data_IF_791951894790
#
_entry.id   IF_791951894790
#
_cell.length_a   1.000
_cell.length_b   1.000
_cell.length_c   1.000
_cell.angle_alpha   90.00
_cell.angle_beta   90.00
_cell.angle_gamma   90.00
#
_symmetry.space_group_name_H-M   'P 1'
#
loop_
_entity.id
_entity.type
_entity.pdbx_description
1 polymer ?
#
# COMPACT_ATOMS: atom_id res chain seq x y z
N UNK A 1 -16.44 7.07 12.70
CA UNK A 1 -16.13 8.00 11.62
C UNK A 1 -16.52 8.71 11.20
N UNK A 2 -18.22 9.44 10.88
CA UNK A 2 -18.76 10.70 10.80
C UNK A 2 -17.97 11.93 11.55
N UNK A 3 -18.07 11.54 13.02
CA UNK A 3 -17.16 12.42 13.96
C UNK A 3 -16.00 12.68 13.42
N UNK A 4 -15.24 11.72 13.31
CA UNK A 4 -14.01 11.75 12.56
C UNK A 4 -13.57 12.79 11.62
N UNK A 5 -14.01 13.02 11.18
CA UNK A 5 -14.53 14.43 9.92
C UNK A 5 -13.94 15.47 10.56
N UNK A 6 -15.02 15.76 11.97
CA UNK A 6 -14.32 17.04 12.65
C UNK A 6 -12.97 17.18 13.70
N UNK A 7 -13.47 16.05 14.40
CA UNK A 7 -12.21 15.12 15.17
C UNK A 7 -11.45 13.94 14.70
N UNK A 8 -10.05 14.63 13.78
CA UNK A 8 -9.59 13.47 12.97
C UNK A 8 -8.66 12.58 14.72
N UNK A 9 -8.83 12.94 15.61
CA UNK A 9 -7.99 12.23 16.80
C UNK A 9 -8.92 10.48 17.10
N UNK A 10 -9.97 11.07 16.86
CA UNK A 10 -11.53 10.07 16.58
C UNK A 10 -11.22 8.84 15.92
N UNK A 11 -10.43 8.94 14.74
CA UNK A 11 -9.78 7.90 14.07
C UNK A 11 -8.95 7.26 15.01
N UNK A 12 -8.11 7.12 15.46
CA UNK A 12 -7.04 6.74 16.16
C UNK A 12 -7.73 5.34 16.65
N UNK A 13 -9.06 5.70 17.97
CA UNK A 13 -9.95 4.64 18.09
C UNK A 13 -10.15 3.45 17.10
N UNK A 14 -10.08 3.95 16.11
CA UNK A 14 -10.69 2.31 14.57
C UNK A 14 -9.25 2.11 14.54
N UNK A 15 -7.96 2.98 14.33
CA UNK A 15 -6.42 2.66 14.15
C UNK A 15 -6.33 1.13 15.12
N UNK A 16 -6.21 1.89 16.71
CA UNK A 16 -6.41 0.88 17.79
C UNK A 16 -7.21 -0.46 17.78
N UNK A 17 -8.40 -0.68 17.64
CA UNK A 17 -8.60 -1.59 17.27
C UNK A 17 -8.67 -2.47 16.24
N UNK A 18 -8.38 -1.82 15.07
CA UNK A 18 -8.02 -3.30 13.81
C UNK A 18 -6.83 -3.12 13.30
N UNK A 19 -5.51 -2.14 13.83
CA UNK A 19 -4.48 -1.99 13.37
C UNK A 19 -3.48 -3.46 12.99
N UNK A 20 -3.89 -4.37 14.02
CA UNK A 20 -3.14 -5.75 14.49
C UNK A 20 -4.05 -6.76 13.34
N UNK A 21 -5.36 -6.77 13.21
CA UNK A 21 -6.12 -7.29 12.07
C UNK A 21 -5.44 -6.84 10.94
N UNK A 22 -5.19 -5.98 10.43
CA UNK A 22 -4.96 -5.42 9.46
C UNK A 22 -3.64 -6.18 8.73
N UNK A 23 -2.71 -5.77 9.76
CA UNK A 23 -1.43 -6.28 10.11
C UNK A 23 -0.84 -7.27 9.42
N UNK A 24 -1.98 -8.28 10.76
CA UNK A 24 -1.85 -9.78 10.36
C UNK A 24 -2.40 -10.36 8.75
N UNK A 25 -3.21 -9.56 8.32
CA UNK A 25 -4.15 -10.18 7.31
C UNK A 25 -2.96 -9.45 6.16
N UNK A 26 -2.23 -8.60 5.95
CA UNK A 26 -1.26 -8.18 5.05
C UNK A 26 0.05 -9.15 5.38
N UNK A 27 0.27 -10.01 6.52
CA UNK A 27 1.39 -10.71 6.66
C UNK A 27 1.48 -11.90 6.00
N UNK A 28 0.17 -12.07 6.21
CA UNK A 28 -0.11 -13.62 5.64
C UNK A 28 -0.45 -13.77 3.83
N UNK A 29 -0.35 -12.48 3.38
CA UNK A 29 -0.30 -12.35 1.71
C UNK A 29 1.19 -11.98 1.41
N UNK A 30 2.04 -11.21 2.01
CA UNK A 30 3.22 -10.48 1.40
C UNK A 30 4.06 -10.62 2.35
N UNK A 31 4.47 -11.14 4.08
CA UNK A 31 5.17 -11.43 4.99
C UNK A 31 5.11 -10.51 5.89
N UNK A 32 6.15 -10.33 6.56
CA UNK A 32 5.74 -9.47 8.15
C UNK A 32 6.82 -8.11 7.37
N UNK A 33 7.76 -8.51 6.34
CA UNK A 33 8.76 -6.92 6.12
C UNK A 33 7.15 -6.39 5.72
N UNK A 34 6.47 -6.39 4.56
CA UNK A 34 5.58 -5.79 4.37
C UNK A 34 4.45 -5.11 4.51
N UNK A 35 4.41 -5.51 6.01
CA UNK A 35 3.07 -5.75 6.90
C UNK A 35 2.81 -4.50 7.31
N UNK A 36 3.79 -3.67 7.89
CA UNK A 36 3.68 -2.38 8.48
C UNK A 36 3.54 -1.30 7.78
N UNK A 37 4.23 -1.55 6.31
CA UNK A 37 3.79 -0.39 5.47
C UNK A 37 2.60 -0.75 4.95
N UNK A 38 1.60 -1.80 4.54
CA UNK A 38 0.44 -2.19 3.91
C UNK A 38 -0.63 -1.67 4.94
N UNK A 39 -0.65 -2.03 6.64
CA UNK A 39 -1.11 -1.79 7.64
C UNK A 39 -1.30 0.29 6.89
N UNK A 40 -0.22 0.55 7.58
CA UNK A 40 -0.25 1.92 7.70
C UNK A 40 -0.61 2.89 6.55
N UNK A 41 -0.52 2.49 5.01
CA UNK A 41 -0.91 3.05 3.96
C UNK A 41 -2.46 2.78 4.02
N UNK A 42 -3.27 1.13 4.12
CA UNK A 42 -4.35 1.04 4.25
C UNK A 42 -5.48 2.35 5.29
N UNK A 43 -4.60 2.61 6.61
CA UNK A 43 -5.33 3.59 7.69
C UNK A 43 -4.98 4.57 7.16
N UNK A 44 -4.09 5.23 6.04
CA UNK A 44 -4.35 6.45 5.69
C UNK A 44 -5.20 6.72 4.62
N UNK A 45 -5.29 5.66 3.71
CA UNK A 45 -6.07 6.01 2.63
C UNK A 45 -7.57 5.63 2.89
N UNK A 46 -8.14 4.86 4.47
CA UNK A 46 -9.21 4.84 5.50
C UNK A 46 -9.61 6.42 5.32
N UNK A 47 -8.53 6.77 6.32
CA UNK A 47 -8.48 8.20 6.62
C UNK A 47 -9.09 9.09 5.88
N UNK A 48 -8.28 9.60 4.84
CA UNK A 48 -8.78 10.17 3.44
C UNK A 48 -10.06 9.59 3.08
N UNK A 49 -10.66 8.40 2.84
CA UNK A 49 -11.31 8.13 2.60
C UNK A 49 -12.91 8.29 3.45
N UNK A 50 -12.34 8.48 4.76
CA UNK A 50 -13.71 7.99 5.74
C UNK A 50 -15.33 8.93 5.70
N UNK A 51 -14.76 10.16 5.05
CA UNK A 51 -16.14 10.89 4.61
C UNK A 51 -16.99 9.83 3.79
N UNK A 52 -16.45 8.44 2.93
CA UNK A 52 -17.39 8.20 2.12
C UNK A 52 -17.82 7.00 2.75
N UNK A 53 -17.40 6.75 4.32
CA UNK A 53 -17.49 5.27 4.90
C UNK A 53 -19.16 5.49 4.75
N UNK A 54 -19.71 3.93 4.47
CA UNK A 54 -21.58 4.03 4.85
C UNK A 54 -21.56 2.45 5.59
N UNK A 55 -21.39 3.07 6.72
CA UNK A 55 -22.33 2.08 7.80
C UNK A 55 -23.35 0.87 6.81
N UNK A 56 -24.37 1.45 5.87
CA UNK A 56 -25.48 0.50 5.92
C UNK A 56 -24.80 -0.50 4.60
N UNK A 57 -23.86 -0.19 4.10
CA UNK A 57 -23.24 -1.16 2.77
C UNK A 57 -22.12 -2.06 3.15
N UNK A 58 -21.40 -1.96 4.44
CA UNK A 58 -20.50 -3.09 4.99
C UNK A 58 -19.86 -2.27 6.26
N UNK A 59 -19.74 -3.53 7.27
CA UNK A 59 -18.88 -3.34 8.69
C UNK A 59 -17.25 -2.38 8.06
N UNK A 60 -16.58 -1.67 9.33
CA UNK A 60 -15.62 -0.99 8.93
C UNK A 60 -14.41 -1.83 8.42
N UNK A 61 -14.84 -3.43 9.50
CA UNK A 61 -13.82 -4.61 9.13
C UNK A 61 -14.19 -4.63 7.95
N UNK A 62 -15.00 -5.27 7.43
CA UNK A 62 -14.80 -5.16 5.69
C UNK A 62 -14.52 -4.07 4.68
N UNK A 63 -14.49 -2.98 5.04
CA UNK A 63 -14.73 -2.03 4.93
C UNK A 63 -12.77 -1.89 4.41
N UNK A 64 -12.29 -1.78 5.46
CA UNK A 64 -10.54 -1.73 5.90
C UNK A 64 -9.95 -2.94 5.27
N UNK A 65 -10.79 -4.03 5.36
CA UNK A 65 -10.23 -5.75 4.35
C UNK A 65 -10.29 -5.06 2.85
N UNK A 66 -11.02 -4.23 2.23
CA UNK A 66 -10.94 -4.14 1.20
C UNK A 66 -9.97 -2.76 0.66
N UNK A 67 -10.23 -2.25 1.60
CA UNK A 67 -8.41 -1.23 0.63
C UNK A 67 -7.53 -1.57 0.85
N UNK A 68 -7.18 -2.29 1.36
CA UNK A 68 -6.12 -3.86 2.33
C UNK A 68 -5.74 -4.55 1.15
N UNK A 69 -6.88 -4.96 0.32
CA UNK A 69 -6.46 -5.73 -0.42
C UNK A 69 -6.04 -5.02 -1.93
N UNK A 70 -7.05 -3.91 -1.82
CA UNK A 70 -6.54 -2.96 -2.76
C UNK A 70 -4.99 -2.45 -2.71
N UNK A 71 -4.56 -2.16 -1.77
CA UNK A 71 -2.93 -2.05 -1.12
C UNK A 71 -1.81 -3.13 -1.77
N UNK A 72 -2.46 -4.34 -1.09
CA UNK A 72 -1.87 -5.59 -1.37
C UNK A 72 -1.56 -5.39 -2.65
N UNK A 73 -2.44 -5.62 -3.90
CA UNK A 73 -1.95 -5.50 -5.20
C UNK A 73 -1.33 -4.55 -5.64
N UNK A 74 -1.53 -3.22 -5.38
CA UNK A 74 -0.74 -2.11 -5.96
C UNK A 74 0.88 -2.66 -5.61
N UNK A 75 1.07 -2.94 -4.74
CA UNK A 75 2.63 -4.00 -4.06
C UNK A 75 3.12 -4.79 -4.21
N UNK A 76 2.24 -5.71 -4.88
CA UNK A 76 2.67 -6.77 -5.72
C UNK A 76 3.01 -6.60 -7.14
N UNK A 77 2.39 -5.58 -7.89
CA UNK A 77 2.76 -5.32 -9.25
C UNK A 77 3.97 -4.13 -9.14
N UNK A 78 4.06 -3.37 -7.89
CA UNK A 78 5.15 -2.81 -7.81
C UNK A 78 6.09 -3.38 -7.65
N UNK A 79 6.36 -4.78 -7.02
CA UNK A 79 7.34 -5.58 -7.02
C UNK A 79 8.09 -6.46 -8.16
N UNK A 80 6.77 -6.47 -8.96
CA UNK A 80 6.88 -7.39 -10.14
C UNK A 80 7.75 -6.92 -11.40
N UNK A 81 7.24 -5.39 -11.49
CA UNK A 81 7.77 -3.93 -11.97
C UNK A 81 9.43 -3.80 -12.02
N UNK A 82 9.79 -3.76 -10.38
CA UNK A 82 10.77 -3.59 -9.88
C UNK A 82 11.67 -5.17 -10.44
N UNK A 83 11.40 -6.34 -10.01
CA UNK A 83 12.30 -6.94 -10.48
C UNK A 83 12.20 -7.25 -11.93
N UNK A 84 11.27 -7.06 -12.70
CA UNK A 84 10.95 -7.35 -14.14
C UNK A 84 12.83 -6.31 -14.95
N UNK A 85 12.49 -5.23 -14.01
CA UNK A 85 13.54 -3.92 -14.48
C UNK A 85 14.91 -4.38 -14.17
N UNK A 86 14.89 -5.35 -12.93
CA UNK A 86 16.22 -5.99 -12.78
C UNK A 86 16.41 -6.81 -13.77
N UNK A 87 15.72 -7.69 -13.79
CA UNK A 87 15.97 -8.51 -15.04
C UNK A 87 16.49 -8.53 -16.54
N UNK A 88 15.81 -7.34 -16.65
CA UNK A 88 16.10 -6.71 -18.10
C UNK A 88 17.43 -5.79 -17.99
N UNK A 89 17.74 -5.38 -16.49
CA UNK A 89 19.36 -4.62 -16.46
C UNK A 89 19.95 -5.80 -17.12
N UNK A 90 19.96 -7.30 -16.19
CA UNK A 90 20.77 -8.20 -16.11
C UNK A 90 20.95 -8.78 -17.43
N UNK A 91 19.89 -9.04 -18.28
CA UNK A 91 19.89 -9.77 -19.47
C UNK A 91 20.29 -9.19 -20.47
N UNK A 92 19.95 -7.41 -19.92
CA UNK A 92 20.68 -6.33 -21.22
C UNK A 92 22.38 -6.33 -21.07
N UNK A 93 23.01 -6.50 -20.00
CA UNK A 93 24.13 -6.24 -20.18
C UNK A 93 24.56 -4.87 -19.51
N UNK A 94 25.95 -4.36 -18.84
CA UNK A 94 25.87 -2.71 -18.60
C UNK A 94 26.44 -2.35 -19.97
N UNK A 95 25.29 -1.65 -20.74
CA UNK A 95 25.44 -0.60 -21.77
C UNK A 95 26.58 0.07 -21.58
N UNK A 96 28.20 -0.13 -21.39
CA UNK A 96 28.79 1.12 -21.23
C UNK A 96 29.37 1.72 -22.48
N UNK A 97 29.46 2.92 -22.46
CA UNK A 97 29.87 3.94 -23.52
C UNK A 97 29.25 4.22 -24.66
N UNK A 98 28.24 5.56 -24.74
CA UNK A 98 28.77 6.52 -25.62
C UNK A 98 29.34 7.33 -24.78
N UNK A 99 30.51 7.14 -25.04
CA UNK A 99 31.78 8.53 -24.99
C UNK A 99 31.33 9.30 -25.69
N UNK A 100 31.07 10.75 -25.19
CA UNK A 100 31.21 12.07 -25.76
C UNK A 100 32.74 12.12 -26.31
N UNK A 101 32.85 11.86 -27.99
CA UNK A 101 33.73 12.25 -28.95
C UNK A 101 33.23 12.53 -30.25
N UNK A 102 33.93 13.80 -30.37
CA UNK A 102 32.86 14.58 -31.57
C UNK A 102 33.39 13.62 -33.36
N UNK A 103 32.78 14.21 -34.47
CA UNK A 103 33.22 14.22 -35.82
C UNK A 103 32.27 15.22 -36.33
N UNK A 104 32.74 16.64 -36.49
CA UNK A 104 32.89 17.23 -37.49
C UNK A 104 32.34 18.08 -37.97
#
# INVERSE_FOLDING_TARGET
MRSSLREPERFGQIFDAYFAEIHGYAAKRLGPDAAADVASQTFLEAFRGRGRYDASRAAVRTWLAGIATNVIGKHRRAEVRGLATLVWAVISGPQHGRTRAGAR
#
